data_IF_011201413532
#
_entry.id   IF_011201413532
#
_cell.length_a   1.000
_cell.length_b   1.000
_cell.length_c   1.000
_cell.angle_alpha   90.00
_cell.angle_beta   90.00
_cell.angle_gamma   90.00
#
_symmetry.space_group_name_H-M   'P 1'
#
loop_
_entity.id
_entity.type
_entity.pdbx_description
1 polymer ?
#
# COMPACT_ATOMS: atom_id res chain seq x y z
N UNK A 1 -53.82 6.95 11.32
CA UNK A 1 -54.67 6.48 11.42
C UNK A 1 -54.72 5.52 9.87
N UNK A 2 -55.34 4.78 9.12
CA UNK A 2 -55.65 4.06 7.97
C UNK A 2 -54.34 3.14 7.52
N UNK A 3 -54.21 2.12 8.02
CA UNK A 3 -53.79 0.77 7.74
C UNK A 3 -54.44 0.91 6.07
N UNK A 4 -54.22 0.14 5.35
CA UNK A 4 -54.57 -0.46 4.03
C UNK A 4 -54.03 -1.99 3.73
N UNK A 5 -54.91 -2.97 3.79
CA UNK A 5 -54.25 -4.43 3.70
C UNK A 5 -54.52 -5.01 2.18
N UNK A 6 -54.04 -5.88 2.47
CA UNK A 6 -54.06 -6.83 1.28
C UNK A 6 -52.67 -8.02 1.20
N UNK A 7 -53.11 -9.48 1.70
CA UNK A 7 -52.32 -10.58 0.95
C UNK A 7 -52.89 -11.08 -0.49
N UNK A 8 -53.02 -12.25 -1.05
CA UNK A 8 -51.87 -13.33 -0.94
C UNK A 8 -51.81 -14.43 -1.63
N UNK A 9 -51.71 -15.53 -1.82
CA UNK A 9 -51.87 -16.81 -2.55
C UNK A 9 -50.46 -16.40 -3.64
N UNK A 10 -49.78 -17.25 -4.02
CA UNK A 10 -49.77 -18.79 -4.09
C UNK A 10 -50.26 -19.17 -5.79
N UNK A 11 -49.47 -20.27 -6.74
CA UNK A 11 -48.40 -20.95 -6.45
C UNK A 11 -47.42 -20.64 -7.96
N UNK A 12 -46.51 -21.72 -8.44
CA UNK A 12 -46.57 -23.21 -8.35
C UNK A 12 -45.68 -23.59 -8.95
N UNK A 13 -44.58 -24.84 -8.90
CA UNK A 13 -43.55 -25.11 -10.02
C UNK A 13 -43.24 -25.89 -11.07
N UNK A 14 -43.00 -26.25 -12.05
CA UNK A 14 -42.47 -27.31 -12.52
C UNK A 14 -40.88 -27.30 -12.48
N UNK A 15 -40.56 -29.07 -12.83
CA UNK A 15 -39.32 -29.66 -12.76
C UNK A 15 -38.87 -29.97 -14.26
N UNK A 16 -37.33 -30.84 -14.11
CA UNK A 16 -36.84 -31.43 -15.11
C UNK A 16 -36.31 -30.36 -16.24
N UNK A 17 -35.30 -30.44 -16.81
CA UNK A 17 -34.52 -32.07 -17.19
C UNK A 17 -33.14 -31.84 -16.79
N UNK A 18 -32.26 -33.07 -16.81
CA UNK A 18 -31.00 -33.25 -17.02
C UNK A 18 -30.44 -33.94 -18.02
N UNK A 19 -29.62 -33.61 -18.68
CA UNK A 19 -28.14 -33.46 -19.67
C UNK A 19 -27.23 -33.57 -19.39
N UNK A 20 -26.66 -34.94 -19.60
CA UNK A 20 -25.01 -34.81 -18.82
C UNK A 20 -24.63 -35.22 -20.31
N UNK A 21 -23.25 -34.54 -20.79
CA UNK A 21 -22.49 -35.11 -22.11
C UNK A 21 -21.02 -35.12 -21.96
N UNK A 22 -20.49 -35.95 -22.29
CA UNK A 22 -18.82 -36.85 -22.47
C UNK A 22 -17.45 -35.60 -22.35
N UNK A 23 -16.89 -35.89 -21.37
CA UNK A 23 -15.38 -35.63 -21.09
C UNK A 23 -14.61 -36.62 -22.59
N UNK A 24 -14.07 -35.68 -23.29
CA UNK A 24 -13.70 -35.91 -24.14
C UNK A 24 -11.46 -35.70 -24.10
N UNK A 25 -10.97 -36.93 -23.98
CA UNK A 25 -9.41 -36.69 -23.90
C UNK A 25 -8.73 -36.61 -25.38
N UNK A 26 -7.81 -36.01 -25.22
CA UNK A 26 -7.13 -35.64 -26.51
C UNK A 26 -5.83 -36.14 -26.19
N UNK A 27 -5.11 -36.83 -26.66
CA UNK A 27 -3.62 -36.77 -26.25
C UNK A 27 -2.71 -36.81 -27.45
N UNK A 28 -1.35 -36.01 -27.61
CA UNK A 28 -0.16 -36.08 -28.00
C UNK A 28 -0.29 -36.28 -29.62
N UNK A 29 0.86 -35.43 -30.22
CA UNK A 29 1.87 -35.84 -31.29
C UNK A 29 2.81 -34.77 -31.69
N UNK A 30 4.14 -35.51 -31.40
CA UNK A 30 5.23 -34.65 -31.59
C UNK A 30 5.97 -34.88 -33.22
N UNK A 31 6.22 -33.75 -34.04
CA UNK A 31 7.02 -33.66 -35.09
C UNK A 31 8.08 -32.37 -34.86
N UNK A 32 9.19 -32.65 -34.90
CA UNK A 32 9.85 -33.42 -35.85
C UNK A 32 10.03 -31.99 -36.90
N UNK A 33 11.38 -30.82 -36.21
CA UNK A 33 12.38 -31.64 -36.65
C UNK A 33 13.19 -30.42 -37.99
N UNK A 34 13.57 -29.10 -37.99
CA UNK A 34 14.62 -29.13 -39.16
C UNK A 34 15.73 -28.01 -38.68
N UNK A 35 16.82 -27.88 -38.87
CA UNK A 35 17.85 -26.63 -38.81
C UNK A 35 17.69 -26.21 -40.54
N UNK A 36 18.00 -24.92 -40.41
CA UNK A 36 19.13 -24.37 -41.71
C UNK A 36 19.78 -23.31 -41.01
N UNK A 37 21.21 -23.69 -41.75
CA UNK A 37 22.18 -22.42 -41.11
C UNK A 37 21.97 -21.49 -42.71
N UNK A 38 22.14 -20.26 -42.13
CA UNK A 38 22.09 -19.56 -42.92
C UNK A 38 22.73 -18.01 -42.76
N UNK A 39 24.36 -18.13 -42.55
CA UNK A 39 25.06 -16.66 -42.97
C UNK A 39 24.63 -16.13 -44.37
N UNK A 40 24.12 -14.85 -43.87
CA UNK A 40 24.64 -13.42 -44.41
C UNK A 40 24.91 -12.14 -43.50
N UNK A 41 26.14 -11.57 -44.37
CA UNK A 41 25.68 -10.05 -43.71
C UNK A 41 25.54 -8.95 -44.68
N UNK A 42 25.16 -8.04 -43.80
CA UNK A 42 24.44 -6.71 -45.03
C UNK A 42 25.15 -5.71 -43.54
N UNK A 43 25.78 -5.01 -43.77
CA UNK A 43 26.31 -3.75 -44.34
C UNK A 43 25.57 -2.89 -43.61
N UNK A 44 26.32 -2.31 -41.97
CA UNK A 44 25.68 -1.18 -41.45
C UNK A 44 26.53 0.06 -42.00
N UNK A 45 25.42 1.02 -42.58
CA UNK A 45 25.43 2.50 -43.01
C UNK A 45 25.59 3.63 -41.80
N UNK A 46 26.94 3.83 -41.61
CA UNK A 46 26.83 5.05 -41.12
C UNK A 46 26.68 6.43 -41.22
N UNK A 47 25.11 7.34 -40.43
CA UNK A 47 25.02 8.21 -40.33
C UNK A 47 24.94 9.05 -38.75
N UNK A 48 26.02 9.62 -39.22
CA UNK A 48 25.83 10.33 -37.37
C UNK A 48 25.16 11.39 -37.01
N UNK A 49 25.17 11.35 -35.65
CA UNK A 49 24.43 12.64 -34.44
C UNK A 49 25.25 12.83 -33.91
N UNK A 50 25.80 13.66 -33.24
CA UNK A 50 26.00 14.64 -31.91
C UNK A 50 26.10 14.05 -30.62
N UNK A 51 26.96 13.19 -30.09
CA UNK A 51 26.89 13.47 -28.78
C UNK A 51 27.37 14.25 -27.80
N UNK A 52 26.31 14.94 -27.41
CA UNK A 52 26.19 15.78 -26.25
C UNK A 52 25.39 15.49 -25.34
N UNK A 53 25.03 15.17 -23.77
CA UNK A 53 24.62 14.58 -22.99
C UNK A 53 24.88 13.40 -22.02
N UNK A 54 25.92 12.96 -22.06
CA UNK A 54 26.59 12.10 -20.85
C UNK A 54 27.53 12.71 -20.06
N UNK A 55 26.90 13.60 -18.94
CA UNK A 55 27.78 13.96 -17.89
C UNK A 55 26.94 14.90 -16.80
N UNK A 56 26.31 14.40 -16.18
CA UNK A 56 25.48 15.00 -14.86
C UNK A 56 24.47 14.29 -14.29
N UNK A 57 24.96 12.83 -13.58
CA UNK A 57 24.38 12.39 -12.57
C UNK A 57 25.27 11.95 -11.37
N UNK A 58 24.84 13.08 -10.37
CA UNK A 58 25.62 12.44 -9.62
C UNK A 58 24.60 12.04 -8.32
N UNK A 59 25.37 10.55 -7.75
CA UNK A 59 25.48 10.01 -7.04
C UNK A 59 24.14 10.19 -5.78
N UNK A 60 23.14 9.58 -6.20
CA UNK A 60 22.06 8.99 -4.79
C UNK A 60 21.10 7.88 -5.15
N UNK A 61 21.63 6.97 -4.75
CA UNK A 61 21.15 5.67 -5.02
C UNK A 61 20.70 4.84 -6.11
N UNK A 62 21.75 4.98 -7.55
CA UNK A 62 21.43 4.29 -9.20
C UNK A 62 21.61 2.79 -8.04
N UNK A 63 20.05 2.32 -8.01
CA UNK A 63 19.58 0.97 -8.60
C UNK A 63 20.52 0.73 -10.04
N UNK A 64 21.19 -0.95 -9.74
CA UNK A 64 21.27 -1.67 -10.91
C UNK A 64 20.32 -2.15 -11.86
N UNK A 65 19.68 -1.09 -13.15
CA UNK A 65 18.78 -1.64 -13.53
C UNK A 65 19.49 -3.18 -14.89
N UNK A 66 18.48 -3.59 -15.23
CA UNK A 66 18.61 -4.30 -16.64
C UNK A 66 18.87 -4.01 -17.91
N UNK A 67 19.52 -4.61 -18.87
CA UNK A 67 20.50 -4.28 -20.16
C UNK A 67 19.33 -3.59 -21.55
N UNK A 68 18.22 -2.93 -20.57
CA UNK A 68 17.03 -2.33 -21.73
C UNK A 68 17.49 -1.03 -22.32
N UNK A 69 17.04 -0.81 -23.21
CA UNK A 69 17.28 0.61 -23.66
C UNK A 69 16.16 1.52 -22.65
N UNK A 70 15.98 2.21 -21.92
CA UNK A 70 15.18 2.86 -21.04
C UNK A 70 14.77 3.87 -22.54
N UNK A 71 14.23 4.05 -22.77
CA UNK A 71 13.59 5.42 -23.68
C UNK A 71 12.71 6.13 -23.26
N UNK A 72 12.74 7.67 -22.60
CA UNK A 72 11.89 8.69 -21.75
C UNK A 72 11.51 9.24 -23.16
N UNK A 73 10.18 9.32 -23.11
CA UNK A 73 9.97 10.53 -22.99
C UNK A 73 9.49 11.96 -23.21
N UNK A 74 9.90 12.97 -23.58
CA UNK A 74 10.18 14.45 -22.94
C UNK A 74 8.72 15.34 -23.03
N UNK A 75 8.23 15.53 -22.15
CA UNK A 75 6.99 16.47 -22.02
C UNK A 75 6.81 17.75 -21.65
N UNK A 76 6.47 18.86 -21.71
CA UNK A 76 5.91 19.82 -21.26
C UNK A 76 4.70 19.28 -19.73
N UNK A 77 5.22 19.74 -18.86
CA UNK A 77 3.83 19.33 -17.96
C UNK A 77 2.19 19.77 -17.97
N UNK A 78 2.15 21.17 -18.36
CA UNK A 78 1.40 21.96 -18.89
C UNK A 78 0.58 20.89 -20.09
N UNK A 79 1.35 20.57 -20.97
CA UNK A 79 0.81 20.19 -22.23
C UNK A 79 0.23 18.92 -21.87
N UNK A 80 1.39 18.17 -21.01
CA UNK A 80 0.86 16.00 -21.17
C UNK A 80 -0.59 16.29 -20.12
N UNK A 81 -0.11 16.90 -19.14
CA UNK A 81 -1.06 16.64 -17.61
C UNK A 81 -2.82 16.21 -17.69
N UNK A 82 -3.32 16.84 -18.63
CA UNK A 82 -4.83 16.30 -19.31
C UNK A 82 -4.86 15.14 -19.67
N UNK A 83 -4.01 14.47 -20.37
CA UNK A 83 -3.72 12.92 -20.85
C UNK A 83 -3.24 12.23 -19.68
N UNK A 84 -2.20 12.34 -18.23
CA UNK A 84 -1.97 11.60 -17.40
C UNK A 84 -3.16 11.30 -16.66
N UNK A 85 -3.07 10.15 -15.88
CA UNK A 85 -4.02 9.59 -15.45
C UNK A 85 -3.37 8.96 -13.87
N UNK A 86 -3.63 9.07 -12.85
CA UNK A 86 -3.89 8.30 -12.01
C UNK A 86 -4.19 6.72 -11.63
N UNK A 87 -3.58 5.94 -11.10
CA UNK A 87 -3.92 5.07 -10.58
C UNK A 87 -4.17 3.86 -9.17
N UNK A 88 -3.97 4.95 -8.61
CA UNK A 88 -4.65 5.23 -6.92
C UNK A 88 -5.48 5.92 -6.68
N UNK A 89 -6.22 5.36 -5.70
CA UNK A 89 -7.57 6.64 -5.12
C UNK A 89 -7.42 7.27 -3.96
N UNK A 90 -5.91 7.10 -3.33
CA UNK A 90 -5.18 7.38 -2.23
C UNK A 90 -3.73 7.97 -2.21
N UNK A 91 -3.52 8.86 -1.49
CA UNK A 91 -2.09 9.61 -1.39
C UNK A 91 -2.04 9.87 0.39
N UNK A 92 -0.82 9.94 0.93
CA UNK A 92 -0.85 9.83 2.08
C UNK A 92 0.16 11.74 1.77
N UNK A 93 -1.17 12.25 1.93
CA UNK A 93 -0.65 13.60 1.73
C UNK A 93 0.28 14.30 2.85
N UNK A 94 0.77 14.62 3.71
CA UNK A 94 2.15 14.57 4.58
C UNK A 94 3.03 14.20 4.00
N UNK A 95 3.03 12.93 3.15
CA UNK A 95 4.19 12.40 2.43
C UNK A 95 4.12 13.36 1.24
N UNK A 96 2.85 13.65 0.39
CA UNK A 96 3.29 14.77 -0.35
C UNK A 96 3.61 16.26 -0.17
N UNK A 97 3.30 16.02 1.08
CA UNK A 97 4.05 18.15 1.24
C UNK A 97 5.57 17.80 1.66
N UNK A 98 5.77 16.84 2.65
CA UNK A 98 7.57 16.33 2.50
C UNK A 98 8.22 16.06 0.98
N UNK A 99 7.47 15.88 0.06
CA UNK A 99 8.18 15.66 -1.27
C UNK A 99 8.31 17.61 -1.81
N UNK A 100 7.46 18.37 -1.16
CA UNK A 100 7.16 19.50 -1.68
C UNK A 100 8.85 20.53 -1.54
N UNK A 101 9.43 20.08 -0.76
CA UNK A 101 10.77 20.22 -0.38
C UNK A 101 11.77 20.50 -2.04
N UNK A 102 11.62 18.67 -2.73
CA UNK A 102 12.29 19.05 -3.75
C UNK A 102 11.73 20.22 -5.05
N UNK A 103 10.58 20.42 -4.63
CA UNK A 103 10.03 21.81 -5.71
C UNK A 103 9.57 23.26 -5.20
N UNK A 104 10.72 23.76 -4.30
CA UNK A 104 10.34 25.05 -3.68
C UNK A 104 10.81 26.30 -4.80
N UNK A 105 11.86 25.67 -5.60
CA UNK A 105 11.27 27.00 -6.77
C UNK A 105 11.64 26.02 -7.67
N UNK A 106 11.17 26.62 -9.45
CA UNK A 106 11.76 26.27 -10.42
C UNK A 106 12.91 25.51 -10.95
N UNK A 107 14.04 25.89 -10.45
CA UNK A 107 15.46 25.07 -10.65
C UNK A 107 15.33 23.73 -10.11
N UNK A 108 14.88 23.59 -8.73
CA UNK A 108 14.96 22.64 -7.71
C UNK A 108 13.73 21.49 -8.47
N UNK A 109 12.61 22.07 -9.17
CA UNK A 109 11.25 21.19 -9.71
C UNK A 109 12.07 20.80 -10.94
N UNK A 110 12.87 20.99 -11.81
CA UNK A 110 13.50 21.11 -13.20
C UNK A 110 14.21 19.81 -12.96
N UNK A 111 15.50 20.27 -11.84
CA UNK A 111 16.13 19.32 -11.39
C UNK A 111 15.63 17.81 -10.83
N UNK A 112 14.85 17.99 -10.03
CA UNK A 112 14.13 16.76 -9.44
C UNK A 112 13.24 15.94 -10.76
N UNK A 113 12.97 16.61 -11.10
CA UNK A 113 12.07 15.94 -12.68
C UNK A 113 13.15 15.10 -13.22
N UNK A 114 13.86 16.20 -14.29
CA UNK A 114 14.86 15.11 -14.86
C UNK A 114 15.45 13.66 -13.92
N UNK A 115 15.72 13.58 -12.96
CA UNK A 115 16.33 12.46 -12.15
C UNK A 115 15.03 11.56 -11.58
N UNK A 116 13.73 11.69 -12.31
CA UNK A 116 12.30 11.20 -12.07
C UNK A 116 11.99 10.67 -13.15
N UNK A 117 12.06 10.11 -14.01
CA UNK A 117 11.50 9.09 -15.10
C UNK A 117 9.88 8.49 -14.43
N UNK A 118 8.93 8.90 -14.76
CA UNK A 118 7.61 8.65 -14.03
C UNK A 118 7.01 7.21 -15.55
N UNK A 119 6.89 5.73 -14.74
CA UNK A 119 6.56 5.30 -15.49
C UNK A 119 4.90 4.93 -15.70
N UNK A 120 4.66 4.76 -16.74
CA UNK A 120 3.18 4.69 -17.03
C UNK A 120 2.57 3.24 -18.12
N UNK A 121 1.21 3.17 -18.54
CA UNK A 121 1.27 2.08 -19.05
C UNK A 121 -0.12 3.15 -19.88
N UNK A 122 -0.04 2.76 -21.25
CA UNK A 122 -0.86 3.37 -22.29
C UNK A 122 -1.91 2.61 -22.48
N UNK A 123 -2.81 3.59 -22.83
CA UNK A 123 -4.41 2.62 -23.11
C UNK A 123 -5.47 3.83 -23.50
N UNK A 124 -5.97 3.70 -25.20
CA UNK A 124 -6.68 4.91 -24.83
C UNK A 124 -6.32 6.71 -25.30
N UNK A 125 -4.97 6.47 -25.64
CA UNK A 125 -4.68 7.62 -25.90
C UNK A 125 -4.07 8.32 -24.20
N UNK A 126 -4.51 7.76 -23.46
CA UNK A 126 -4.32 7.75 -21.77
C UNK A 126 -3.06 7.61 -21.07
N UNK A 127 -2.47 7.77 -20.33
CA UNK A 127 -1.08 7.24 -19.42
C UNK A 127 -1.32 7.14 -18.23
N UNK A 128 -1.60 5.78 -18.03
CA UNK A 128 -1.68 5.21 -16.59
C UNK A 128 -0.16 5.20 -15.56
N UNK A 129 -0.21 6.13 -14.99
CA UNK A 129 1.25 6.47 -14.16
C UNK A 129 1.09 5.51 -13.11
N UNK A 130 2.18 4.66 -12.95
CA UNK A 130 2.04 3.57 -11.81
C UNK A 130 2.88 3.64 -10.75
N UNK A 131 4.05 4.60 -10.61
CA UNK A 131 4.69 5.09 -9.43
C UNK A 131 4.67 6.25 -10.03
N UNK A 132 4.67 7.21 -8.73
CA UNK A 132 5.71 8.47 -8.27
C UNK A 132 4.60 9.53 -8.57
N UNK A 133 3.26 9.08 -8.04
CA UNK A 133 1.77 9.69 -7.82
C UNK A 133 1.97 10.84 -6.64
N UNK A 134 2.68 10.73 -5.88
CA UNK A 134 3.30 11.63 -4.46
C UNK A 134 4.13 12.43 -5.32
N UNK A 135 4.83 12.29 -6.33
CA UNK A 135 5.98 13.26 -6.82
C UNK A 135 5.20 13.98 -7.78
N UNK A 136 4.08 13.91 -8.66
CA UNK A 136 3.19 14.23 -9.63
C UNK A 136 2.29 15.02 -9.29
N UNK A 137 1.91 14.67 -7.70
CA UNK A 137 0.65 15.54 -6.84
C UNK A 137 1.24 16.88 -6.45
N UNK A 138 2.63 16.76 -5.86
CA UNK A 138 3.34 17.66 -5.49
C UNK A 138 3.70 18.48 -6.32
N UNK A 139 4.06 18.25 -7.64
CA UNK A 139 4.69 18.96 -8.86
C UNK A 139 3.47 19.82 -9.28
N UNK A 140 2.32 18.91 -9.41
CA UNK A 140 0.56 19.87 -9.77
C UNK A 140 0.40 21.07 -8.64
N UNK A 141 0.59 20.86 -7.35
CA UNK A 141 -0.14 21.32 -6.23
C UNK A 141 1.42 22.82 -5.91
N UNK A 142 2.29 22.63 -6.57
CA UNK A 142 3.35 24.03 -6.94
C UNK A 142 2.78 24.25 -8.26
N UNK A 143 2.00 24.19 -9.37
CA UNK A 143 1.78 24.81 -10.29
C UNK A 143 3.14 25.48 -11.02
N UNK A 144 4.33 24.49 -10.90
CA UNK A 144 5.56 24.66 -11.44
C UNK A 144 4.94 24.09 -12.80
N UNK A 145 5.32 24.73 -14.44
CA UNK A 145 5.85 24.10 -15.25
C UNK A 145 7.00 23.42 -16.06
N UNK A 146 7.42 22.78 -15.55
CA UNK A 146 9.04 21.65 -15.98
C UNK A 146 8.58 20.55 -17.04
N UNK A 147 9.80 20.31 -17.49
CA UNK A 147 9.92 18.78 -18.18
C UNK A 147 9.73 17.59 -17.53
N UNK A 148 8.61 16.60 -17.81
CA UNK A 148 8.48 15.31 -17.11
C UNK A 148 9.21 14.60 -17.81
N UNK A 149 10.02 13.81 -17.65
CA UNK A 149 10.47 12.75 -18.39
C UNK A 149 9.63 11.45 -17.97
N UNK A 150 8.69 10.60 -19.16
CA UNK A 150 7.71 9.82 -19.22
C UNK A 150 8.13 8.33 -19.27
N UNK A 151 8.34 7.10 -18.77
CA UNK A 151 8.54 5.76 -19.11
C UNK A 151 7.42 4.77 -19.85
N UNK A 152 7.01 4.69 -21.06
CA UNK A 152 5.89 3.91 -21.33
C UNK A 152 6.52 2.34 -21.19
N UNK A 153 5.95 1.75 -20.24
CA UNK A 153 6.22 0.65 -19.69
C UNK A 153 5.34 -0.60 -20.34
N UNK A 154 4.38 -0.48 -21.39
CA UNK A 154 3.54 -1.06 -21.78
C UNK A 154 2.32 -0.60 -22.27
N UNK A 155 1.87 -0.49 -23.78
CA UNK A 155 0.76 -0.03 -24.00
C UNK A 155 -0.05 -1.29 -24.47
N UNK A 156 -1.52 -0.93 -24.26
CA UNK A 156 -2.44 -2.11 -24.53
C UNK A 156 -3.35 -1.59 -25.44
N UNK A 157 -3.59 -2.70 -26.43
CA UNK A 157 -5.13 -2.04 -27.72
C UNK A 157 -6.43 -1.47 -27.07
N UNK A 158 -6.41 -0.59 -27.67
CA UNK A 158 -7.99 0.44 -27.66
C UNK A 158 -8.99 -0.60 -27.70
N UNK A 159 -9.52 -1.31 -28.07
CA UNK A 159 -10.28 -2.41 -28.22
C UNK A 159 -10.56 -2.71 -26.63
N UNK A 160 -9.62 -3.51 -25.66
CA UNK A 160 -9.48 -4.06 -24.33
C UNK A 160 -10.28 -3.40 -23.80
N UNK A 161 -11.55 -4.31 -23.07
CA UNK A 161 -12.55 -3.66 -22.67
C UNK A 161 -11.76 -2.96 -21.09
N UNK A 162 -12.55 -2.09 -20.04
CA UNK A 162 -12.10 -1.50 -19.39
C UNK A 162 -12.08 -2.14 -17.64
N UNK A 163 -12.96 -3.57 -17.61
CA UNK A 163 -12.59 -4.15 -16.53
C UNK A 163 -11.58 -5.37 -16.29
N UNK A 164 -11.63 -5.68 -17.79
CA UNK A 164 -10.05 -6.74 -18.86
C UNK A 164 -8.86 -5.61 -17.92
N UNK A 165 -8.99 -4.43 -18.79
CA UNK A 165 -7.45 -3.52 -18.47
C UNK A 165 -7.70 -3.67 -16.91
N UNK A 166 -8.61 -3.32 -15.99
CA UNK A 166 -8.49 -2.85 -14.92
C UNK A 166 -8.37 -3.77 -13.99
N UNK A 167 -8.28 -5.31 -14.31
CA UNK A 167 -7.83 -6.40 -13.97
C UNK A 167 -6.73 -6.91 -13.87
N UNK A 168 -5.92 -6.42 -15.37
CA UNK A 168 -4.66 -6.93 -15.24
C UNK A 168 -3.63 -5.81 -14.55
N UNK A 169 -4.17 -4.32 -14.12
CA UNK A 169 -3.43 -3.10 -13.64
C UNK A 169 -3.29 -4.12 -11.92
N UNK A 170 -4.65 -4.40 -11.32
CA UNK A 170 -5.00 -4.51 -10.21
C UNK A 170 -3.99 -6.15 -10.27
N UNK A 171 -4.13 -7.22 -11.03
CA UNK A 171 -3.19 -7.83 -11.00
C UNK A 171 -1.90 -7.77 -10.94
N UNK A 172 -1.40 -7.21 -12.07
CA UNK A 172 0.49 -6.70 -11.78
C UNK A 172 0.69 -5.72 -10.45
N UNK A 173 -0.25 -5.75 -10.11
CA UNK A 173 0.25 -4.40 -8.56
C UNK A 173 0.50 -2.77 -9.26
N UNK A 174 -0.18 -2.40 -10.29
CA UNK A 174 0.23 -1.80 -10.75
C UNK A 174 -1.03 -0.44 -10.30
N UNK A 175 -1.91 -0.24 -9.65
CA UNK A 175 -3.13 0.03 -9.50
C UNK A 175 -3.28 -0.07 -7.90
N UNK A 176 -4.12 1.18 -6.82
CA UNK A 176 -4.42 0.90 -5.95
C UNK A 176 -6.03 0.82 -5.76
N UNK A 177 -7.09 0.32 -5.63
CA UNK A 177 -8.35 0.80 -5.29
C UNK A 177 -8.85 -0.08 -3.71
N UNK A 178 -8.35 0.97 -2.61
CA UNK A 178 -8.95 0.83 -1.65
C UNK A 178 -9.52 1.71 -0.59
N UNK A 179 -9.98 1.57 -0.05
CA UNK A 179 -10.62 2.92 1.00
C UNK A 179 -10.23 2.93 2.28
N UNK A 180 -9.95 3.75 2.97
CA UNK A 180 -10.22 4.32 4.65
C UNK A 180 -9.78 2.79 5.43
N UNK A 181 -11.26 2.19 5.00
CA UNK A 181 -11.04 0.43 5.52
C UNK A 181 -10.86 -0.70 5.26
N UNK A 182 -9.96 -0.09 3.83
CA UNK A 182 -9.43 -1.18 2.95
C UNK A 182 -10.78 -2.30 2.74
N UNK A 183 -11.65 -1.73 2.15
CA UNK A 183 -12.71 -2.36 0.72
C UNK A 183 -12.45 -2.17 -0.48
N UNK A 184 -12.27 -2.69 -0.83
CA UNK A 184 -12.38 -2.70 -2.65
C UNK A 184 -13.31 -1.32 -3.22
N UNK A 185 -12.69 -0.56 -3.67
CA UNK A 185 -13.31 0.68 -4.34
C UNK A 185 -13.86 0.06 -5.86
N UNK A 186 -14.85 0.91 -7.00
CA UNK A 186 -14.71 0.71 -8.71
C UNK A 186 -13.29 1.43 -8.44
N UNK A 187 -12.94 1.00 -9.91
CA UNK A 187 -11.84 1.49 -11.04
C UNK A 187 -12.09 3.24 -11.14
N UNK A 188 -13.67 2.86 -11.37
CA UNK A 188 -14.32 4.70 -11.36
C UNK A 188 -14.08 5.69 -10.19
N UNK A 189 -13.64 4.91 -9.30
CA UNK A 189 -13.41 6.25 -7.89
C UNK A 189 -11.85 6.30 -8.11
N UNK A 190 -11.55 6.30 -8.99
CA UNK A 190 -9.48 6.46 -9.36
C UNK A 190 -9.60 8.11 -10.32
N UNK A 191 -9.57 9.09 -9.40
CA UNK A 191 -9.26 10.41 -10.17
C UNK A 191 -8.25 10.51 -10.91
N UNK A 192 -9.17 11.05 -11.70
CA UNK A 192 -8.87 11.77 -13.41
C UNK A 192 -7.51 12.34 -13.67
N UNK A 193 -6.85 13.03 -12.25
CA UNK A 193 -6.50 14.20 -12.36
C UNK A 193 -4.89 14.16 -11.18
N UNK A 194 -3.84 14.93 -11.20
CA UNK A 194 -3.18 14.86 -10.17
C UNK A 194 -3.46 16.02 -9.25
N UNK A 195 -4.58 16.43 -8.96
CA UNK A 195 -5.48 17.51 -8.15
C UNK A 195 -4.79 16.60 -6.52
N UNK A 196 -4.29 17.00 -5.46
CA UNK A 196 -3.99 16.17 -4.44
C UNK A 196 -5.52 16.41 -4.03
N UNK A 197 -6.43 17.29 -3.64
CA UNK A 197 -7.61 17.11 -3.25
C UNK A 197 -8.56 15.77 -3.87
N UNK A 198 -8.38 15.23 -4.70
CA UNK A 198 -9.37 14.38 -5.57
C UNK A 198 -8.49 12.68 -5.08
N UNK A 199 -7.43 13.18 -4.26
CA UNK A 199 -6.87 11.84 -3.40
C UNK A 199 -7.76 11.83 -2.00
N UNK A 200 -8.47 10.39 -1.60
CA UNK A 200 -8.44 10.39 0.05
C UNK A 200 -6.93 10.53 0.56
N UNK A 201 -7.10 11.04 1.55
CA UNK A 201 -5.93 11.74 2.87
C UNK A 201 -5.59 9.79 3.32
N UNK A 202 -4.37 9.33 2.99
CA UNK A 202 -3.94 8.34 4.10
C UNK A 202 -2.80 8.21 4.82
N UNK A 203 -3.29 8.39 6.30
CA UNK A 203 -2.04 8.90 7.15
C UNK A 203 -1.19 7.57 7.18
N UNK A 204 -2.15 6.62 7.15
CA UNK A 204 -0.92 5.23 7.29
C UNK A 204 0.14 5.09 6.26
N UNK A 205 -0.22 5.14 4.91
CA UNK A 205 0.29 5.47 3.98
C UNK A 205 1.41 6.69 4.14
N UNK A 206 1.27 7.89 4.48
CA UNK A 206 2.34 8.59 5.07
C UNK A 206 3.09 7.76 6.24
N UNK A 207 2.53 7.36 7.16
CA UNK A 207 3.28 6.35 8.22
C UNK A 207 4.51 5.65 8.01
N UNK A 208 3.93 4.88 6.77
CA UNK A 208 4.57 4.00 5.94
C UNK A 208 6.19 4.20 5.60
N UNK A 209 5.66 5.48 4.84
CA UNK A 209 6.89 6.75 4.43
C UNK A 209 8.07 6.76 5.26
N UNK A 210 7.51 7.46 5.94
CA UNK A 210 8.04 8.09 7.21
C UNK A 210 8.87 7.05 7.96
N UNK A 211 8.41 5.89 8.48
CA UNK A 211 9.26 4.81 8.80
C UNK A 211 10.04 4.35 7.80
N UNK A 212 10.56 4.41 6.53
CA UNK A 212 11.69 4.50 5.78
C UNK A 212 12.33 5.22 5.89
N UNK A 213 11.99 6.78 5.99
CA UNK A 213 12.61 8.17 6.13
C UNK A 213 13.72 7.64 7.53
N UNK A 214 12.96 7.34 8.33
CA UNK A 214 13.75 7.38 10.21
C UNK A 214 14.04 5.82 10.02
N UNK A 215 14.55 5.05 9.24
CA UNK A 215 15.04 3.82 8.66
C UNK A 215 14.48 2.97 9.82
N UNK A 216 13.19 2.51 10.19
CA UNK A 216 12.85 1.64 10.91
C UNK A 216 12.52 0.27 10.19
N UNK A 217 11.79 0.70 8.42
CA UNK A 217 11.29 -0.09 7.87
C UNK A 217 12.23 -0.03 7.00
N UNK A 218 12.66 -0.84 6.18
CA UNK A 218 13.40 -1.20 4.70
C UNK A 218 13.19 -2.25 3.94
N UNK A 219 12.84 -1.89 2.52
CA UNK A 219 12.21 -2.03 1.69
C UNK A 219 13.15 -3.49 0.76
N UNK A 220 12.22 -4.94 0.53
CA UNK A 220 13.35 -5.87 -0.06
C UNK A 220 13.77 -5.07 -1.55
N UNK A 221 14.65 -6.44 -2.02
CA UNK A 221 15.32 -5.69 -3.29
C UNK A 221 14.39 -6.26 -4.26
N UNK A 222 13.29 -7.23 -4.88
CA UNK A 222 12.76 -7.64 -5.79
C UNK A 222 11.73 -6.80 -6.02
N UNK A 223 11.00 -7.18 -6.90
CA UNK A 223 10.03 -5.86 -7.37
C UNK A 223 8.49 -6.09 -6.55
N UNK A 224 8.31 -7.52 -6.26
CA UNK A 224 7.23 -7.87 -5.72
C UNK A 224 7.44 -6.96 -4.04
N UNK A 225 8.89 -6.95 -3.65
CA UNK A 225 8.84 -6.59 -2.32
C UNK A 225 8.75 -4.34 -2.12
N UNK A 226 8.84 -4.31 -3.61
CA UNK A 226 8.58 -3.38 -3.38
C UNK A 226 7.30 -2.56 -3.50
N UNK A 227 6.45 -3.24 -4.48
CA UNK A 227 5.04 -2.62 -4.86
C UNK A 227 4.24 -2.51 -3.28
N UNK A 228 3.40 -1.40 -3.67
CA UNK A 228 2.95 -0.65 -2.48
C UNK A 228 3.36 -1.10 -1.26
N UNK A 229 5.28 -1.39 -0.82
CA UNK A 229 5.35 -1.35 0.09
C UNK A 229 5.17 -0.43 1.48
N UNK A 230 5.12 0.72 0.98
CA UNK A 230 4.28 1.74 2.46
C UNK A 230 2.83 1.52 2.51
N UNK A 231 1.96 0.77 1.28
CA UNK A 231 0.68 0.97 1.85
C UNK A 231 0.61 -0.57 2.48
N UNK A 232 1.59 -1.50 2.36
CA UNK A 232 1.83 -2.80 2.98
C UNK A 232 1.94 -2.60 4.36
N UNK A 233 2.80 -1.93 4.93
CA UNK A 233 3.27 -1.56 6.34
C UNK A 233 1.77 -0.35 6.47
N UNK A 234 1.56 -0.20 6.24
CA UNK A 234 0.21 1.41 6.58
C UNK A 234 -1.07 0.86 6.60
N UNK A 235 -1.23 -0.60 6.22
CA UNK A 235 -2.59 -1.36 6.39
C UNK A 235 -2.13 -1.70 7.59
N UNK A 236 -1.00 -2.56 7.95
CA UNK A 236 -0.55 -3.31 9.11
C UNK A 236 -0.97 -2.05 10.36
N UNK A 237 -0.17 -0.85 10.15
CA UNK A 237 -0.51 -0.08 11.51
C UNK A 237 -2.00 0.12 11.76
N UNK A 238 -2.79 0.39 10.52
CA UNK A 238 -4.13 0.77 10.73
C UNK A 238 -5.14 -0.68 11.11
N UNK A 239 -4.67 -1.90 10.89
CA UNK A 239 -5.31 -3.32 11.27
C UNK A 239 -4.90 -3.06 12.90
N UNK A 240 -3.76 -3.20 13.41
CA UNK A 240 -3.31 -2.93 14.74
C UNK A 240 -3.63 -1.80 15.58
N UNK A 241 -3.84 -0.71 14.94
CA UNK A 241 -4.42 0.41 16.09
C UNK A 241 -5.26 0.60 16.77
N UNK A 242 -6.19 -0.53 17.02
CA UNK A 242 -7.25 -1.00 18.36
C UNK A 242 -6.73 -1.43 19.37
N UNK A 243 -5.04 -2.45 19.37
CA UNK A 243 -4.74 -3.88 19.36
C UNK A 243 -5.80 -4.99 19.42
N UNK A 244 -6.84 -5.17 18.66
CA UNK A 244 -7.42 -5.94 18.04
C UNK A 244 -6.79 -7.31 18.06
N UNK A 245 -5.18 -7.28 17.92
CA UNK A 245 -4.65 -8.76 17.95
C UNK A 245 -4.19 -8.95 18.79
N UNK A 246 -3.64 -8.44 19.80
CA UNK A 246 -2.52 -8.48 21.12
C UNK A 246 -1.18 -8.25 20.56
N UNK A 247 -0.82 -7.32 19.54
CA UNK A 247 0.40 -7.36 19.41
C UNK A 247 1.29 -6.30 19.76
N UNK A 248 0.89 -5.10 20.34
CA UNK A 248 1.57 -3.90 21.34
C UNK A 248 1.72 -4.56 22.17
N UNK A 249 2.94 -4.33 22.36
CA UNK A 249 4.37 -4.31 23.74
C UNK A 249 3.50 -3.69 24.91
N UNK A 250 2.71 -2.60 25.11
CA UNK A 250 2.21 -2.40 25.81
C UNK A 250 0.71 -1.33 25.67
N UNK A 251 -0.18 -1.43 26.14
CA UNK A 251 -1.74 -0.87 26.34
C UNK A 251 -1.13 0.90 26.28
N UNK A 252 -0.06 1.35 27.09
CA UNK A 252 0.49 2.57 26.98
C UNK A 252 0.91 2.98 25.98
N UNK A 253 1.57 2.42 25.06
CA UNK A 253 2.06 2.84 24.12
C UNK A 253 1.46 2.87 22.82
N UNK A 254 0.47 1.83 22.60
CA UNK A 254 -1.38 2.02 21.71
C UNK A 254 -1.85 3.17 21.62
N UNK A 255 -1.81 3.86 23.13
CA UNK A 255 -2.75 4.90 23.14
C UNK A 255 -2.21 6.10 23.26
N UNK A 256 -1.08 6.02 23.16
CA UNK A 256 -0.02 7.17 22.69
C UNK A 256 -0.18 7.25 20.98
N UNK A 257 0.29 6.28 20.44
CA UNK A 257 0.05 5.79 19.14
C UNK A 257 -1.57 7.18 18.85
N UNK A 258 -2.61 6.28 19.65
CA UNK A 258 -3.78 6.68 18.98
C UNK A 258 -3.91 8.20 19.41
N UNK A 259 -3.07 8.70 20.51
CA UNK A 259 -3.36 10.25 20.58
C UNK A 259 -2.97 10.93 19.07
N UNK A 260 -1.40 10.33 19.11
CA UNK A 260 -0.80 11.33 18.04
C UNK A 260 -1.25 11.09 16.48
N UNK A 261 -2.28 9.95 16.54
CA UNK A 261 -2.38 9.95 15.27
C UNK A 261 -4.00 10.99 15.37
N UNK A 262 -4.84 10.91 15.98
CA UNK A 262 -5.65 12.20 16.65
C UNK A 262 -5.27 13.55 16.07
N UNK A 263 -3.78 13.37 16.62
CA UNK A 263 -3.34 15.15 16.39
C UNK A 263 -2.62 15.40 14.92
N UNK A 264 -2.71 14.32 14.39
CA UNK A 264 -2.18 13.98 12.76
C UNK A 264 -3.56 14.19 12.16
N UNK A 265 -4.43 13.41 12.21
CA UNK A 265 -6.02 13.57 12.22
C UNK A 265 -7.07 14.99 12.01
N UNK A 266 -6.44 15.38 12.84
CA UNK A 266 -6.94 17.21 13.37
C UNK A 266 -6.20 18.28 12.88
N UNK A 267 -4.69 17.59 12.22
CA UNK A 267 -4.28 19.17 11.17
C UNK A 267 -5.22 19.26 10.26
N UNK A 268 -5.34 20.14 10.24
CA UNK A 268 -6.26 21.31 9.24
C UNK A 268 -5.45 21.81 7.79
N UNK A 269 -5.31 20.31 7.31
CA UNK A 269 -4.86 20.29 6.04
C UNK A 269 -5.66 21.11 4.89
N UNK A 270 -7.06 21.28 4.74
CA UNK A 270 -8.08 21.71 3.75
C UNK A 270 -7.60 23.47 3.38
N UNK A 271 -7.28 24.06 4.90
CA UNK A 271 -6.30 25.32 4.52
C UNK A 271 -5.35 25.22 3.01
N UNK A 272 -5.01 24.36 3.42
CA UNK A 272 -3.43 24.46 2.44
C UNK A 272 -3.90 23.54 1.16
N UNK A 273 -4.63 22.82 1.08
CA UNK A 273 -4.86 21.98 -0.46
C UNK A 273 -6.42 22.91 -0.87
N UNK A 274 -7.04 23.66 -0.07
CA UNK A 274 -7.99 24.49 -1.10
C UNK A 274 -9.33 23.92 -1.27
N UNK A 275 -10.17 24.69 -0.71
CA UNK A 275 -12.14 23.93 -1.07
C UNK A 275 -12.31 24.36 -2.67
N UNK A 276 -11.98 23.85 -3.62
CA UNK A 276 -11.96 24.05 -4.51
C UNK A 276 -11.92 25.31 -5.56
N UNK A 277 -10.88 26.08 -5.02
CA UNK A 277 -10.47 27.76 -5.95
C UNK A 277 -8.91 27.27 -6.69
N UNK A 278 -9.18 27.13 -7.29
CA UNK A 278 -7.76 27.02 -8.26
C UNK A 278 -7.13 28.43 -8.35
N UNK A 279 -7.39 29.36 -7.37
CA UNK A 279 -7.07 30.81 -7.34
C UNK A 279 -6.01 30.92 -6.06
N UNK A 280 -5.99 29.80 -5.72
CA UNK A 280 -5.16 29.85 -4.56
C UNK A 280 -3.49 29.05 -4.40
N UNK A 281 -3.13 30.24 -4.78
CA UNK A 281 -1.63 29.77 -5.05
C UNK A 281 -0.82 30.25 -3.79
N UNK A 282 -1.39 29.34 -2.48
CA UNK A 282 -0.31 29.24 -1.32
C UNK A 282 0.50 29.48 -1.38
N UNK A 283 1.95 30.04 -0.64
CA UNK A 283 2.92 30.16 -1.12
C UNK A 283 3.72 28.63 -0.72
N UNK A 284 4.30 27.98 -1.61
CA UNK A 284 4.71 26.58 -1.61
C UNK A 284 6.09 26.27 -0.38
N UNK A 285 6.66 27.76 0.04
CA UNK A 285 7.32 28.03 1.07
C UNK A 285 6.11 27.65 2.74
N UNK A 286 4.47 28.09 2.52
CA UNK A 286 3.95 27.64 3.80
C UNK A 286 3.15 26.37 3.77
N UNK A 287 3.48 25.38 2.80
CA UNK A 287 3.46 24.29 2.96
C UNK A 287 5.03 23.58 3.34
N UNK A 288 5.55 24.44 2.34
CA UNK A 288 6.76 23.37 2.69
C UNK A 288 7.32 23.90 4.20
N UNK A 289 6.86 24.64 4.77
CA UNK A 289 6.80 25.06 6.90
C UNK A 289 5.97 24.35 7.63
N UNK A 290 4.74 24.31 7.20
CA UNK A 290 4.19 23.38 7.51
C UNK A 290 4.57 21.68 8.12
N UNK A 291 5.08 21.20 6.56
CA UNK A 291 5.77 20.31 6.47
C UNK A 291 7.14 19.38 7.24
N UNK A 292 7.76 20.83 7.51
CA UNK A 292 8.98 20.57 8.25
C UNK A 292 9.27 21.06 9.75
N UNK A 293 7.78 21.83 10.18
CA UNK A 293 8.16 22.38 11.83
C UNK A 293 6.34 21.29 12.23
N UNK A 294 5.80 21.17 11.37
CA UNK A 294 4.56 20.09 12.30
C UNK A 294 4.14 19.03 11.81
N UNK A 295 4.14 18.71 10.66
CA UNK A 295 3.70 17.34 10.26
C UNK A 295 5.46 16.13 10.53
N UNK A 296 6.54 16.71 9.76
CA UNK A 296 7.08 16.24 10.15
C UNK A 296 7.85 15.44 11.68
N UNK A 297 7.79 16.42 12.29
CA UNK A 297 8.34 16.21 13.44
C UNK A 297 7.05 15.46 14.53
N UNK A 298 5.95 15.83 13.58
CA UNK A 298 4.92 14.44 14.09
C UNK A 298 4.72 13.22 14.08
N UNK A 299 5.11 13.30 12.87
CA UNK A 299 5.74 11.45 12.21
C UNK A 299 6.80 10.73 12.82
N UNK A 300 8.08 11.69 13.21
CA UNK A 300 9.44 11.39 13.63
C UNK A 300 8.97 10.39 15.16
N UNK A 301 7.97 11.13 16.04
CA UNK A 301 7.45 11.07 17.24
C UNK A 301 6.77 9.77 16.88
N UNK A 302 5.48 9.27 15.98
CA UNK A 302 4.81 8.35 15.67
C UNK A 302 5.41 6.97 15.12
N UNK A 303 6.66 7.46 14.45
CA UNK A 303 7.73 6.56 14.32
C UNK A 303 7.93 5.14 15.14
N UNK A 304 8.51 5.85 16.42
CA UNK A 304 8.91 5.86 17.70
C UNK A 304 7.61 5.31 18.37
N UNK A 305 6.92 5.47 17.94
CA UNK A 305 5.76 4.42 18.57
C UNK A 305 5.36 3.22 18.58
N UNK A 306 4.88 3.27 16.72
CA UNK A 306 5.02 2.18 16.13
C UNK A 306 6.57 1.15 15.77
N UNK A 307 7.75 1.38 16.32
CA UNK A 307 9.02 0.66 16.25
C UNK A 307 8.45 -0.35 17.16
N UNK A 308 8.16 -0.40 18.46
CA UNK A 308 8.05 -1.99 19.62
C UNK A 308 6.73 -2.65 18.56
N UNK A 309 5.68 -1.91 18.06
CA UNK A 309 4.85 -2.70 17.29
C UNK A 309 5.15 -3.42 16.10
N UNK A 310 6.29 -2.79 15.36
CA UNK A 310 6.93 -3.46 14.20
C UNK A 310 7.73 -4.22 14.94
N UNK A 311 8.54 -3.95 16.12
CA UNK A 311 9.86 -5.17 16.03
C UNK A 311 9.08 -6.66 16.78
N UNK A 312 7.96 -6.02 17.87
CA UNK A 312 7.22 -7.36 18.14
C UNK A 312 6.83 -8.17 16.76
N UNK A 313 6.07 -8.23 15.60
CA UNK A 313 5.70 -8.43 14.69
C UNK A 313 7.27 -9.44 14.14
N UNK A 314 7.85 -8.26 13.79
CA UNK A 314 9.48 -9.13 13.54
C UNK A 314 9.87 -10.07 13.89
N UNK A 315 9.88 -10.38 14.93
CA UNK A 315 10.56 -11.09 16.29
C UNK A 315 9.15 -12.59 16.62
N UNK A 316 8.08 -12.28 15.59
CA UNK A 316 7.13 -13.62 15.85
C UNK A 316 8.20 -15.17 15.10
N UNK A 317 7.54 -15.90 15.95
CA UNK A 317 8.95 -17.34 15.65
C UNK A 317 8.28 -18.12 14.19
N UNK A 318 7.16 -17.34 14.09
CA UNK A 318 6.78 -18.80 12.77
C UNK A 318 6.66 -17.73 11.75
N UNK A 319 6.16 -18.52 10.11
CA UNK A 319 5.90 -17.45 9.23
C UNK A 319 4.31 -17.55 9.52
N UNK A 320 3.44 -18.53 9.75
CA UNK A 320 2.11 -18.57 10.13
C UNK A 320 1.71 -17.61 11.00
N UNK A 321 2.58 -17.48 12.46
CA UNK A 321 2.51 -16.22 13.18
C UNK A 321 2.36 -14.68 12.90
N UNK A 322 3.22 -14.29 11.63
CA UNK A 322 3.32 -13.67 10.77
C UNK A 322 2.45 -13.47 9.65
N UNK A 323 1.50 -14.56 9.43
CA UNK A 323 0.27 -14.01 8.84
C UNK A 323 -0.52 -12.50 9.01
N UNK A 324 -0.30 -12.08 8.34
CA UNK A 324 -1.25 -10.49 8.63
C UNK A 324 -2.83 -10.96 8.26
N UNK A 325 -3.75 -10.77 9.25
CA UNK A 325 -4.87 -10.62 8.51
C UNK A 325 -5.52 -9.96 7.38
N UNK A 326 -6.28 -10.73 6.40
CA UNK A 326 -6.48 -9.70 5.29
C UNK A 326 -5.38 -9.71 3.94
N UNK A 327 -4.38 -9.13 4.32
CA UNK A 327 -3.21 -8.77 3.54
C UNK A 327 -3.07 -9.58 1.67
N UNK A 328 -2.97 -10.88 2.39
CA UNK A 328 -3.49 -11.52 0.92
C UNK A 328 -4.68 -11.37 0.23
N UNK A 329 -5.64 -10.65 0.38
CA UNK A 329 -7.05 -10.15 -0.25
C UNK A 329 -6.06 -9.09 -0.91
N UNK A 330 -5.58 -8.34 -0.59
CA UNK A 330 -4.75 -6.84 -0.32
C UNK A 330 -4.09 -6.90 -1.55
N UNK A 331 -2.55 -7.65 -0.98
CA UNK A 331 -1.92 -7.34 -2.06
C UNK A 331 -0.35 -8.97 -2.34
N UNK A 332 -1.80 -9.81 -2.58
CA UNK A 332 -1.10 -11.50 -3.02
C UNK A 332 -0.53 -12.01 -2.12
N UNK A 333 -0.53 -11.26 -0.93
CA UNK A 333 0.96 -12.67 0.27
C UNK A 333 0.68 -12.42 1.22
N UNK A 334 0.65 -13.30 1.95
CA UNK A 334 0.17 -13.60 3.70
C UNK A 334 1.11 -12.67 4.60
N UNK A 335 2.33 -12.54 4.47
CA UNK A 335 3.08 -11.26 5.14
C UNK A 335 3.88 -10.08 4.76
N UNK A 336 3.91 -9.32 5.89
CA UNK A 336 4.92 -8.12 5.09
C UNK A 336 5.98 -8.43 4.58
N UNK A 337 6.69 -7.01 3.12
CA UNK A 337 7.37 -7.19 2.66
C UNK A 337 8.99 -6.52 3.51
N UNK A 338 10.01 -6.99 2.90
CA UNK A 338 11.03 -6.31 3.46
C UNK A 338 11.49 -6.62 4.90
N UNK A 339 12.14 -5.94 5.75
CA UNK A 339 12.74 -6.31 7.03
C UNK A 339 12.33 -4.36 7.89
N UNK A 340 12.37 -4.73 9.12
CA UNK A 340 12.29 -3.64 10.35
C UNK A 340 13.80 -3.85 10.90
N UNK A 341 14.34 -2.53 11.29
CA UNK A 341 15.89 -2.59 11.39
C UNK A 341 16.45 -2.44 12.85
N UNK A 342 16.60 -3.43 13.01
CA UNK A 342 16.81 -3.73 14.57
C UNK A 342 18.02 -3.46 15.28
N UNK A 343 18.45 -2.57 15.98
CA UNK A 343 19.23 -2.12 16.85
C UNK A 343 20.19 -0.56 16.75
N UNK A 344 19.70 0.41 16.43
CA UNK A 344 19.63 1.72 16.46
C UNK A 344 19.65 2.83 17.65
N UNK A 345 20.40 1.87 18.55
CA UNK A 345 20.24 2.33 20.01
C UNK A 345 18.86 2.77 20.92
N UNK A 346 17.42 3.06 19.82
CA UNK A 346 16.19 2.54 20.30
C UNK A 346 16.02 1.39 21.13
N UNK A 347 16.88 1.62 22.45
CA UNK A 347 16.60 0.10 23.28
C UNK A 347 15.39 -0.03 23.76
N UNK A 348 13.55 -0.15 23.24
CA UNK A 348 12.93 -1.03 23.62
C UNK A 348 12.63 -2.19 24.57
N UNK A 349 13.95 -2.30 24.63
CA UNK A 349 14.03 -3.89 25.43
C UNK A 349 14.70 -3.97 27.01
N UNK A 350 14.76 -2.40 27.30
CA UNK A 350 15.26 -2.23 29.09
C UNK A 350 14.05 -2.58 29.86
N UNK A 351 12.56 -1.90 29.26
CA UNK A 351 10.65 -2.36 29.40
C UNK A 351 10.86 -4.02 30.11
N UNK A 352 11.50 -4.59 29.58
CA UNK A 352 10.70 -6.01 29.19
C UNK A 352 10.84 -7.42 30.11
N UNK A 353 12.10 -6.44 31.66
CA UNK A 353 12.06 -7.27 32.48
C UNK A 353 11.09 -8.00 33.24
N UNK A 354 10.07 -7.10 33.16
CA UNK A 354 8.82 -7.36 33.97
C UNK A 354 7.51 -7.87 33.11
N UNK A 355 7.37 -8.31 31.72
CA UNK A 355 6.51 -8.03 31.08
C UNK A 355 5.85 -10.39 31.32
N UNK A 356 5.27 -10.81 31.76
CA UNK A 356 5.09 -12.16 32.05
C UNK A 356 4.18 -12.23 30.59
N UNK A 357 3.95 -12.80 30.09
CA UNK A 357 2.64 -13.19 29.10
C UNK A 357 1.28 -13.71 30.05
N UNK A 358 0.40 -13.67 29.78
CA UNK A 358 -0.89 -14.03 30.47
C UNK A 358 -1.12 -15.09 29.82
N UNK A 359 -1.32 -16.03 30.72
CA UNK A 359 -1.64 -17.14 30.69
C UNK A 359 -3.19 -17.23 30.54
N UNK A 360 -3.63 -18.09 29.69
CA UNK A 360 -5.13 -18.41 29.00
C UNK A 360 -5.86 -18.86 30.51
N UNK A 361 -5.75 -18.45 31.61
CA UNK A 361 -6.78 -18.93 32.43
C UNK A 361 -8.50 -18.76 32.55
N UNK A 362 -8.74 -18.24 31.51
CA UNK A 362 -10.36 -18.56 31.46
C UNK A 362 -11.03 -19.86 30.84
N UNK A 363 -10.24 -20.98 31.11
CA UNK A 363 -10.70 -22.08 30.98
C UNK A 363 -10.67 -23.52 31.87
N UNK A 364 -9.41 -22.83 32.75
CA UNK A 364 -9.72 -24.39 33.99
C UNK A 364 -10.25 -23.93 35.11
N UNK A 365 -10.40 -22.65 35.65
CA UNK A 365 -11.08 -22.50 36.79
C UNK A 365 -12.71 -22.61 36.55
N UNK A 366 -13.25 -23.65 35.96
CA UNK A 366 -14.41 -24.04 35.76
C UNK A 366 -14.45 -25.40 35.97
N UNK A 367 -13.54 -25.86 35.92
CA UNK A 367 -12.98 -27.38 36.29
C UNK A 367 -13.21 -27.72 37.42
N UNK A 368 -12.01 -27.14 38.56
CA UNK A 368 -11.53 -27.27 39.52
C UNK A 368 -12.83 -27.17 40.68
N UNK A 369 -12.95 -26.24 40.63
CA UNK A 369 -14.40 -25.93 41.33
C UNK A 369 -15.60 -26.61 40.94
N UNK A 370 -15.66 -27.24 40.17
CA UNK A 370 -16.92 -28.34 39.87
C UNK A 370 -16.73 -30.12 40.33
N UNK A 371 -15.52 -29.93 40.41
CA UNK A 371 -14.09 -31.57 41.22
C UNK A 371 -14.71 -31.28 42.90
N UNK A 372 -14.16 -30.14 43.00
CA UNK A 372 -13.67 -29.76 45.11
C UNK A 372 -15.50 -29.83 45.49
N UNK A 373 -16.26 -29.50 44.69
CA UNK A 373 -17.66 -29.51 45.38
C UNK A 373 -18.14 -31.23 45.12
N UNK A 374 -17.43 -31.75 44.24
CA UNK A 374 -18.02 -33.64 43.97
C UNK A 374 -17.07 -34.24 45.38
N UNK A 375 -16.21 -33.61 45.30
CA UNK A 375 -15.41 -34.99 46.91
C UNK A 375 -15.63 -34.42 48.32
N UNK A 376 -16.02 -32.70 48.19
CA UNK A 376 -16.95 -32.04 49.71
C UNK A 376 -17.60 -33.27 50.23
N UNK A 377 -19.13 -33.70 48.65
CA UNK A 377 -20.41 -34.47 48.86
C UNK A 377 -20.20 -36.06 49.29
N UNK A 378 -18.82 -36.78 48.99
CA UNK A 378 -17.99 -37.68 48.90
C UNK A 378 -18.05 -38.26 50.46
N UNK A 379 -17.07 -37.21 51.07
CA UNK A 379 -16.35 -37.42 52.35
C UNK A 379 -17.82 -36.98 53.69
N UNK A 380 -18.71 -35.97 53.21
CA UNK A 380 -19.70 -36.10 53.51
C UNK A 380 -20.74 -37.55 54.30
N UNK A 381 -21.01 -37.96 52.82
CA UNK A 381 -21.26 -39.00 53.12
C UNK A 381 -20.73 -40.63 53.42
N UNK A 382 -19.40 -40.83 53.47
CA UNK A 382 -18.29 -41.68 54.25
C UNK A 382 -18.48 -41.43 55.44
N UNK A 383 -18.19 -39.93 56.44
CA UNK A 383 -18.54 -40.05 57.93
C UNK A 383 -20.08 -40.40 58.57
N UNK A 384 -21.16 -40.27 58.00
CA UNK A 384 -22.79 -40.91 58.32
C UNK A 384 -22.78 -42.15 57.90
N UNK A 385 -21.74 -43.04 57.33
CA UNK A 385 -22.09 -44.63 57.09
C UNK A 385 -20.53 -45.24 58.42
N UNK A 386 -20.06 -44.38 58.79
CA UNK A 386 -19.03 -45.00 60.00
C UNK A 386 -20.03 -44.94 61.69
N UNK A 387 -20.50 -44.14 61.54
CA UNK A 387 -21.23 -43.58 62.72
C UNK A 387 -22.78 -44.70 63.11
N UNK A 388 -22.86 -46.05 62.60
CA UNK A 388 -24.01 -46.44 62.54
C UNK A 388 -23.85 -47.82 62.83
#
# INVERSE_FOLDING_TARGET
>A
MATLARGTSSASSPRARSTRSTRRRGTARRTGASAVDATQSARASSSGKTKETSDMLSNDSMEEEDGFEHTYEKFRWSDVRASVRPTQVALGWDWTFYKLSNFKDLESATTYMARKPVPYVKYRGLRYVVDHHHTLAALNLTGWDVDVYMEEIFEYDDDLDDATFWGIMEGKGWSFCWDSNYQRLSYADIPTSFELQAFRNDIFRSLGGFCRKDKLLKRGKMLEDKLFFEFQWGYFFWLHRNDAYGLWPSSQLQRGFDRLLTMIEQTDDSEYIGEGHIEASRDVRDMIFLSDKVLQPLYDVLVEYVAPLAYAYATLPTKEARAVHGLKKRFGRDTLPGSVVTGMGRDFLIDRQNFVLPVDDKKDAKKDKKDEKKDEKKDEKKSKEAEK
#
